data_IF_117399502742
#
_entry.id   IF_117399502742
#
_cell.length_a   1.000
_cell.length_b   1.000
_cell.length_c   1.000
_cell.angle_alpha   90.00
_cell.angle_beta   90.00
_cell.angle_gamma   90.00
#
_symmetry.space_group_name_H-M   'P 1'
#
loop_
_entity.id
_entity.type
_entity.pdbx_description
1 polymer ?
#
# COMPACT_ATOMS: atom_id res chain seq x y z
N UNK A 1 32.20 82.88 7.15
CA UNK A 1 31.92 81.38 6.38
C UNK A 1 30.63 80.77 7.06
N UNK A 2 29.42 80.87 6.14
CA UNK A 2 28.19 80.13 6.84
C UNK A 2 27.63 79.08 5.68
N UNK A 3 27.62 77.94 6.25
CA UNK A 3 27.15 76.88 5.32
C UNK A 3 25.43 76.65 5.20
N UNK A 4 24.98 76.86 3.91
CA UNK A 4 23.57 76.59 3.79
C UNK A 4 23.00 75.51 4.65
N UNK A 5 21.72 75.20 5.57
CA UNK A 5 21.06 74.61 6.50
C UNK A 5 20.51 73.59 5.29
N UNK A 6 20.37 72.44 4.99
CA UNK A 6 19.64 71.68 4.30
C UNK A 6 18.38 71.36 5.18
N UNK A 7 17.04 72.23 4.38
CA UNK A 7 16.22 71.92 4.90
C UNK A 7 15.44 70.44 4.49
N UNK A 8 15.53 69.44 5.77
CA UNK A 8 15.00 68.27 5.17
C UNK A 8 13.44 68.44 5.06
N UNK A 9 12.41 68.35 4.25
CA UNK A 9 11.29 68.34 3.95
C UNK A 9 11.02 67.18 4.51
N UNK A 10 10.35 66.70 5.81
CA UNK A 10 9.18 65.72 6.33
C UNK A 10 8.09 65.76 5.36
N UNK A 11 8.08 64.87 4.45
CA UNK A 11 6.99 64.99 4.02
C UNK A 11 6.09 63.45 3.90
N UNK A 12 5.19 64.00 4.98
CA UNK A 12 3.97 63.31 5.37
C UNK A 12 2.79 62.22 4.80
N UNK A 13 2.35 61.55 5.28
CA UNK A 13 1.26 61.06 3.89
C UNK A 13 -0.26 61.51 4.47
N UNK A 14 -1.41 61.74 3.51
CA UNK A 14 -2.43 61.96 3.70
C UNK A 14 -3.46 60.88 4.43
N UNK A 15 -4.05 61.08 5.00
CA UNK A 15 -5.26 59.68 5.99
C UNK A 15 -5.84 59.64 4.43
N UNK A 16 -6.18 59.87 3.62
CA UNK A 16 -6.54 58.96 2.37
C UNK A 16 -5.63 58.28 1.71
N UNK A 17 -4.38 58.72 1.81
CA UNK A 17 -3.54 57.92 0.64
C UNK A 17 -3.26 56.41 1.62
N UNK A 18 -3.13 56.64 3.22
CA UNK A 18 -2.79 55.79 4.36
C UNK A 18 -4.47 54.40 4.18
N UNK A 19 -5.52 55.18 3.98
CA UNK A 19 -6.78 54.21 4.04
C UNK A 19 -6.43 53.63 2.64
N UNK A 20 -6.17 54.57 1.52
CA UNK A 20 -6.18 53.68 -0.09
C UNK A 20 -5.61 52.62 0.01
N UNK A 21 -4.08 52.36 0.34
CA UNK A 21 -3.08 51.83 0.65
C UNK A 21 -3.21 50.68 1.32
N UNK A 22 -4.01 50.63 2.85
CA UNK A 22 -4.58 49.82 3.44
C UNK A 22 -5.35 49.18 2.64
N UNK A 23 -6.16 49.74 2.03
CA UNK A 23 -7.18 49.01 1.04
C UNK A 23 -7.05 47.97 -0.14
N UNK A 24 -5.34 48.97 -0.55
CA UNK A 24 -5.47 47.71 -1.41
C UNK A 24 -4.71 46.66 -1.14
N UNK A 25 -4.01 46.85 -0.45
CA UNK A 25 -3.25 45.74 0.96
C UNK A 25 -3.54 44.93 0.88
N UNK A 26 -4.72 44.75 1.91
CA UNK A 26 -6.18 44.38 2.33
C UNK A 26 -6.65 43.20 1.65
N UNK A 27 -6.79 43.83 -0.07
CA UNK A 27 -7.45 43.37 -1.18
C UNK A 27 -6.17 42.13 -1.38
N UNK A 28 -4.95 42.73 -1.47
CA UNK A 28 -3.93 42.04 -2.29
C UNK A 28 -3.38 40.31 -0.92
N UNK A 29 -3.50 41.30 0.34
CA UNK A 29 -3.62 39.60 0.98
C UNK A 29 -4.69 38.72 0.76
N UNK A 30 -5.96 39.12 0.66
CA UNK A 30 -7.13 38.02 0.37
C UNK A 30 -7.05 37.19 -0.68
N UNK A 31 -6.45 38.40 -1.77
CA UNK A 31 -6.77 37.48 -2.92
C UNK A 31 -5.39 36.43 -3.16
N UNK A 32 -4.13 36.50 -2.36
CA UNK A 32 -2.92 35.60 -2.38
C UNK A 32 -3.80 34.89 -1.34
N UNK A 33 -4.10 34.67 -0.07
CA UNK A 33 -4.58 33.55 1.00
C UNK A 33 -5.88 32.89 0.55
N UNK A 34 -6.72 33.57 -0.47
CA UNK A 34 -7.83 32.86 -1.21
C UNK A 34 -6.93 31.79 -2.11
N UNK A 35 -6.49 31.97 -2.81
CA UNK A 35 -5.23 31.40 -4.28
C UNK A 35 -4.40 29.75 -3.23
N UNK A 36 -3.80 30.45 -2.01
CA UNK A 36 -2.53 29.80 -1.54
C UNK A 36 -3.56 28.52 -0.42
N UNK A 37 -5.03 28.80 0.15
CA UNK A 37 -5.90 27.96 0.71
C UNK A 37 -6.52 27.18 -0.76
N UNK A 38 -7.11 27.67 -1.90
CA UNK A 38 -7.15 26.63 -3.09
C UNK A 38 -6.42 25.93 -3.37
N UNK A 39 -4.86 26.32 -3.44
CA UNK A 39 -3.45 25.16 -3.89
C UNK A 39 -4.07 24.28 -2.63
N UNK A 40 -3.87 24.78 -1.65
CA UNK A 40 -3.48 23.64 -0.01
C UNK A 40 -4.36 22.28 0.12
N UNK A 41 -5.80 22.93 -0.74
CA UNK A 41 -6.84 21.87 -0.66
C UNK A 41 -6.65 21.13 -1.68
N UNK A 42 -5.95 20.99 -3.22
CA UNK A 42 -5.89 20.31 -3.98
C UNK A 42 -4.84 19.24 -3.91
N UNK A 43 -3.77 20.57 -3.36
CA UNK A 43 -1.87 19.59 -3.12
C UNK A 43 -3.35 18.66 -2.19
N UNK A 44 -3.43 18.47 -0.56
CA UNK A 44 -4.10 17.60 0.05
C UNK A 44 -4.83 16.55 -0.45
N UNK A 45 -5.79 17.06 -1.40
CA UNK A 45 -6.43 15.99 -2.12
C UNK A 45 -5.97 14.91 -3.42
N UNK A 46 -4.60 15.77 -3.93
CA UNK A 46 -3.62 14.66 -4.60
C UNK A 46 -2.90 13.80 -3.72
N UNK A 47 -2.48 14.38 -2.50
CA UNK A 47 -1.72 13.83 -1.26
C UNK A 47 -2.68 12.39 -1.32
N UNK A 48 -4.15 12.33 -0.77
CA UNK A 48 -4.97 11.00 -0.65
C UNK A 48 -5.15 10.29 -1.41
N UNK A 49 -4.95 11.07 -2.89
CA UNK A 49 -4.80 10.01 -4.25
C UNK A 49 -3.78 9.29 -4.49
N UNK A 50 -2.43 9.68 -4.17
CA UNK A 50 -1.19 9.20 -4.26
C UNK A 50 -0.56 8.18 -2.91
N UNK A 51 -1.27 8.64 -1.77
CA UNK A 51 -1.14 7.59 -1.11
C UNK A 51 -1.82 6.52 -1.24
N UNK A 52 -3.37 6.14 -1.60
CA UNK A 52 -4.05 5.29 -1.98
C UNK A 52 -3.31 4.45 -2.88
N UNK A 53 -3.09 5.02 -3.60
CA UNK A 53 -2.53 4.08 -5.18
C UNK A 53 -1.57 3.70 -4.67
N UNK A 54 0.42 4.19 -3.74
CA UNK A 54 1.02 3.76 -3.58
C UNK A 54 0.72 2.48 -2.04
N UNK A 55 -0.17 2.62 -1.29
CA UNK A 55 -0.66 1.93 -0.56
C UNK A 55 -0.81 0.14 -1.21
N UNK A 56 -1.49 0.30 -2.09
CA UNK A 56 -2.34 -0.42 -2.89
C UNK A 56 -1.58 -0.99 -3.28
N UNK A 57 -0.29 -0.47 -4.48
CA UNK A 57 0.36 -0.95 -4.94
C UNK A 57 1.57 -2.03 -4.45
N UNK A 58 1.98 -1.00 -3.78
CA UNK A 58 2.82 -2.02 -2.66
C UNK A 58 2.66 -2.94 -1.61
N UNK A 59 1.09 -3.02 -1.34
CA UNK A 59 0.61 -4.30 -1.07
C UNK A 59 0.01 -5.18 -2.07
N UNK A 60 -0.42 -4.81 -3.09
CA UNK A 60 -0.68 -5.74 -4.50
C UNK A 60 0.71 -6.52 -4.43
N UNK A 61 2.08 -5.57 -5.19
CA UNK A 61 3.38 -5.91 -5.42
C UNK A 61 3.88 -7.31 -4.37
N UNK A 62 3.71 -6.87 -3.13
CA UNK A 62 3.92 -7.82 -1.69
C UNK A 62 3.55 -9.38 -2.14
N UNK A 63 1.76 -9.29 -2.44
CA UNK A 63 1.09 -10.38 -2.51
C UNK A 63 1.89 -11.02 -3.39
N UNK A 64 1.92 -10.17 -4.94
CA UNK A 64 2.28 -11.23 -5.98
C UNK A 64 4.11 -11.57 -5.77
N UNK A 65 4.73 -11.20 -5.59
CA UNK A 65 6.13 -11.69 -5.28
C UNK A 65 6.02 -12.89 -4.13
N UNK A 66 5.11 -12.76 -3.17
CA UNK A 66 5.17 -14.15 -2.33
C UNK A 66 4.29 -14.76 -2.97
N UNK A 67 3.25 -15.26 -3.93
CA UNK A 67 2.55 -15.76 -5.13
C UNK A 67 3.69 -16.81 -6.10
N UNK A 68 4.45 -15.70 -6.32
CA UNK A 68 6.04 -15.90 -7.13
C UNK A 68 7.03 -16.91 -6.78
N UNK A 69 7.60 -16.33 -5.51
CA UNK A 69 8.29 -17.51 -4.35
C UNK A 69 7.68 -18.84 -3.90
N UNK A 70 5.61 -19.23 -3.42
CA UNK A 70 5.04 -20.05 -3.58
C UNK A 70 5.79 -21.31 -3.78
N UNK A 71 6.49 -22.12 -2.89
CA UNK A 71 7.07 -23.40 -3.50
C UNK A 71 8.19 -23.44 -3.51
N UNK A 72 8.97 -22.22 -2.91
CA UNK A 72 10.06 -22.77 -3.59
C UNK A 72 10.96 -22.83 -2.29
N UNK A 73 11.93 -24.29 -2.51
CA UNK A 73 12.65 -25.11 -1.33
C UNK A 73 13.99 -25.35 -1.79
N UNK A 74 14.92 -23.88 -1.70
CA UNK A 74 16.02 -23.41 -2.14
C UNK A 74 16.86 -24.20 -2.71
N UNK A 75 15.99 -24.86 -3.91
CA UNK A 75 16.86 -26.41 -5.15
C UNK A 75 16.70 -27.46 -4.59
N UNK A 76 16.13 -27.91 -3.79
CA UNK A 76 15.47 -28.73 -3.12
C UNK A 76 15.00 -29.56 -3.57
N UNK A 77 14.58 -29.82 -4.76
CA UNK A 77 13.94 -30.19 -5.87
C UNK A 77 12.65 -30.71 -5.38
N UNK A 78 11.92 -30.28 -4.58
CA UNK A 78 10.67 -30.30 -3.82
C UNK A 78 9.83 -28.67 -3.97
N UNK A 79 8.75 -28.63 -3.92
CA UNK A 79 7.72 -27.99 -3.68
C UNK A 79 7.38 -27.62 -1.89
N UNK A 80 7.74 -26.54 -1.82
CA UNK A 80 7.28 -26.16 -0.23
C UNK A 80 6.11 -25.88 -0.31
N UNK A 81 5.31 -26.50 1.00
CA UNK A 81 3.37 -26.45 0.97
C UNK A 81 3.36 -25.93 2.29
N UNK A 82 2.04 -25.44 2.65
CA UNK A 82 1.90 -25.47 4.24
C UNK A 82 1.23 -27.04 4.69
N UNK A 83 1.67 -27.04 6.16
CA UNK A 83 1.62 -28.40 6.78
C UNK A 83 0.03 -28.66 6.51
N UNK A 84 -0.13 -29.56 6.09
CA UNK A 84 -1.28 -30.57 5.64
C UNK A 84 -2.11 -30.12 4.23
N UNK A 85 -1.50 -29.32 3.55
CA UNK A 85 -1.60 -28.89 2.04
C UNK A 85 -1.94 -29.57 1.00
N UNK A 86 -2.47 -30.03 0.31
CA UNK A 86 -2.38 -30.63 -1.22
C UNK A 86 -2.11 -29.62 -2.11
N UNK A 87 -1.99 -28.69 -2.35
CA UNK A 87 -1.10 -27.34 -2.88
C UNK A 87 -0.46 -26.52 -2.88
N UNK A 88 0.52 -25.96 -3.68
CA UNK A 88 1.78 -24.51 -3.09
C UNK A 88 0.87 -23.53 -2.79
N UNK A 89 0.03 -23.37 -3.39
CA UNK A 89 -0.60 -22.50 -2.74
C UNK A 89 -2.05 -22.91 -2.24
N UNK A 90 -2.62 -23.16 -1.20
CA UNK A 90 -3.93 -23.45 -0.28
C UNK A 90 -4.66 -22.27 -0.25
N UNK A 91 -5.88 -22.33 -1.19
CA UNK A 91 -6.91 -21.85 -1.09
C UNK A 91 -7.89 -22.80 -0.50
N UNK A 92 -8.75 -21.59 0.68
CA UNK A 92 -9.68 -21.55 1.64
C UNK A 92 -11.08 -21.25 0.66
N UNK A 93 -10.86 -19.90 0.38
CA UNK A 93 -11.98 -19.32 -0.39
C UNK A 93 -11.18 -18.68 -1.61
N UNK A 94 -12.11 -17.61 -1.71
CA UNK A 94 -11.73 -16.85 -2.51
C UNK A 94 -10.39 -15.36 -1.73
N UNK A 95 -11.24 -15.27 -0.53
CA UNK A 95 -10.65 -14.23 0.30
C UNK A 95 -9.90 -14.78 1.68
N UNK A 96 -8.89 -16.07 1.13
CA UNK A 96 -8.04 -16.67 2.06
C UNK A 96 -7.39 -17.38 1.84
N UNK A 97 -6.26 -17.75 1.55
CA UNK A 97 -4.95 -18.17 1.35
C UNK A 97 -4.05 -18.19 1.82
N UNK A 98 -3.06 -19.77 1.86
CA UNK A 98 -2.03 -19.02 2.40
C UNK A 98 -0.86 -19.78 1.49
N UNK A 99 0.19 -19.91 1.78
CA UNK A 99 1.77 -20.26 0.85
C UNK A 99 2.82 -20.72 1.79
N UNK A 100 4.01 -21.31 1.49
CA UNK A 100 5.35 -21.47 2.15
C UNK A 100 6.31 -21.23 1.11
N UNK A 101 7.35 -20.87 1.72
CA UNK A 101 8.67 -20.35 0.46
C UNK A 101 9.58 -20.36 1.68
N UNK A 102 10.85 -20.77 1.11
CA UNK A 102 12.57 -20.69 1.71
C UNK A 102 12.65 -19.19 1.39
N UNK A 103 12.93 -18.04 2.41
CA UNK A 103 13.83 -17.06 1.85
C UNK A 103 14.86 -17.03 3.17
N UNK A 104 16.07 -16.68 2.53
CA UNK A 104 17.30 -16.67 3.43
C UNK A 104 16.93 -15.38 4.96
N UNK A 105 17.12 -15.47 5.90
CA UNK A 105 16.75 -14.20 6.53
C UNK A 105 17.60 -14.41 7.75
N UNK A 106 18.10 -13.48 8.51
CA UNK A 106 18.99 -12.92 9.31
C UNK A 106 19.10 -13.89 10.63
N UNK A 107 18.13 -14.42 11.16
CA UNK A 107 17.60 -15.12 12.33
C UNK A 107 17.37 -16.45 11.93
N UNK A 108 17.92 -17.18 10.75
CA UNK A 108 18.19 -18.31 10.92
C UNK A 108 16.82 -19.13 10.26
N UNK A 109 15.63 -18.07 10.47
CA UNK A 109 14.09 -18.94 10.38
C UNK A 109 13.63 -18.95 8.65
N UNK A 110 14.39 -19.62 7.67
CA UNK A 110 14.70 -19.19 6.40
C UNK A 110 13.20 -19.62 5.20
N UNK A 111 12.48 -20.96 6.71
CA UNK A 111 10.99 -21.33 6.00
C UNK A 111 10.70 -20.07 6.48
N UNK A 112 9.31 -19.80 5.37
CA UNK A 112 8.31 -18.81 5.72
C UNK A 112 6.89 -19.62 5.53
N UNK A 113 5.95 -19.38 6.44
CA UNK A 113 4.78 -19.43 6.31
C UNK A 113 3.91 -18.24 6.36
N UNK A 114 3.04 -17.96 5.20
CA UNK A 114 2.40 -17.29 5.08
C UNK A 114 1.29 -17.41 4.33
N UNK A 115 0.22 -16.44 5.20
CA UNK A 115 -1.35 -16.40 5.08
C UNK A 115 -1.78 -15.06 4.86
N UNK A 116 -2.96 -14.86 3.81
CA UNK A 116 -3.74 -13.67 3.61
C UNK A 116 -5.03 -13.63 3.32
N UNK A 117 -5.64 -13.13 4.48
CA UNK A 117 -7.33 -12.97 4.25
C UNK A 117 -7.70 -12.05 4.68
N UNK A 118 -9.29 -11.53 4.24
CA UNK A 118 -9.99 -10.43 4.06
C UNK A 118 -11.12 -10.61 5.60
N UNK A 119 -10.71 -9.52 6.99
CA UNK A 119 -11.13 -9.44 7.76
C UNK A 119 -12.54 -7.97 7.76
N UNK A 120 -13.28 -8.50 7.62
CA UNK A 120 -14.08 -7.04 7.36
C UNK A 120 -13.79 -6.55 5.99
N UNK A 121 -13.46 -5.53 6.45
CA UNK A 121 -12.70 -4.40 5.61
C UNK A 121 -11.19 -4.03 5.52
N UNK A 122 -10.29 -5.18 6.60
CA UNK A 122 -9.27 -5.13 6.45
C UNK A 122 -8.51 -6.49 5.67
N UNK A 123 -7.37 -5.89 5.03
CA UNK A 123 -6.44 -7.08 4.71
C UNK A 123 -5.74 -7.51 5.38
N UNK A 124 -5.70 -8.44 6.01
CA UNK A 124 -4.41 -9.06 6.89
C UNK A 124 -3.67 -10.04 6.64
N UNK A 125 -2.26 -10.17 7.35
CA UNK A 125 -1.26 -11.13 6.49
C UNK A 125 -1.05 -11.42 7.87
N UNK A 126 -0.52 -12.67 7.91
CA UNK A 126 0.26 -13.51 8.94
C UNK A 126 1.68 -14.10 8.27
N UNK A 127 2.39 -13.81 8.69
CA UNK A 127 3.61 -14.69 8.93
C UNK A 127 4.78 -14.87 9.92
N UNK A 128 5.14 -16.40 9.77
CA UNK A 128 5.99 -17.26 10.81
C UNK A 128 7.03 -17.47 9.82
N UNK A 129 7.98 -17.52 10.65
CA UNK A 129 9.20 -18.36 10.23
C UNK A 129 9.77 -19.46 10.87
N UNK A 130 10.40 -20.74 10.35
CA UNK A 130 10.70 -21.78 10.93
C UNK A 130 12.61 -22.07 10.59
N UNK A 131 13.16 -22.68 11.25
CA UNK A 131 14.37 -22.77 10.87
C UNK A 131 14.66 -24.16 9.82
N UNK A 132 13.53 -24.99 10.14
CA UNK A 132 13.48 -26.58 9.36
C UNK A 132 12.61 -26.78 8.54
N UNK A 133 11.74 -27.28 7.82
CA UNK A 133 10.91 -27.79 6.46
C UNK A 133 9.75 -28.44 7.91
N UNK A 134 10.30 -28.76 8.45
CA UNK A 134 9.03 -29.70 9.59
C UNK A 134 8.62 -28.80 10.62
N UNK A 135 9.25 -27.22 10.57
CA UNK A 135 8.46 -26.03 11.01
C UNK A 135 7.52 -25.27 10.72
N UNK A 136 7.44 -25.56 9.41
CA UNK A 136 6.34 -25.05 8.14
C UNK A 136 4.57 -25.24 9.01
N UNK A 137 3.94 -24.13 9.39
CA UNK A 137 2.89 -24.37 9.75
C UNK A 137 1.50 -24.33 8.87
N UNK A 138 0.41 -25.10 9.22
CA UNK A 138 -0.82 -25.03 8.64
C UNK A 138 -1.23 -23.73 8.80
N UNK A 139 -2.22 -23.52 7.70
CA UNK A 139 -2.90 -22.14 7.29
C UNK A 139 -3.48 -21.50 8.32
N UNK A 140 -3.74 -22.20 9.36
CA UNK A 140 -4.84 -21.67 10.57
C UNK A 140 -3.82 -21.72 11.86
N UNK A 141 -2.77 -22.29 11.46
CA UNK A 141 -1.70 -22.49 12.64
C UNK A 141 -0.53 -21.39 12.45
N UNK A 142 -0.81 -20.53 11.32
CA UNK A 142 0.27 -19.45 10.96
C UNK A 142 -0.39 -17.90 12.26
N UNK A 143 0.50 -17.79 12.97
CA UNK A 143 0.33 -16.69 13.86
C UNK A 143 1.29 -15.56 13.52
N UNK A 144 1.21 -14.41 14.22
CA UNK A 144 1.78 -12.95 13.97
C UNK A 144 1.15 -12.37 12.89
N UNK A 145 -0.49 -12.06 12.84
CA UNK A 145 -0.79 -11.23 11.87
C UNK A 145 -0.62 -10.00 12.19
N UNK A 146 -1.50 -9.40 10.58
CA UNK A 146 -1.45 -7.55 10.71
C UNK A 146 -1.70 -7.00 9.64
N UNK A 147 -2.50 -6.09 10.01
CA UNK A 147 -3.11 -5.28 8.68
C UNK A 147 -2.01 -5.03 7.70
N UNK A 148 -2.45 -5.26 6.39
CA UNK A 148 -1.45 -4.73 5.37
C UNK A 148 -1.49 -3.43 5.26
N UNK A 149 -2.63 -2.78 5.71
CA UNK A 149 -2.89 -1.43 4.89
C UNK A 149 -3.52 -0.37 6.19
N UNK A 150 -3.52 1.24 6.65
CA UNK A 150 -3.79 1.63 7.83
C UNK A 150 -5.64 1.70 7.93
N UNK A 151 -6.10 1.15 8.34
CA UNK A 151 -7.04 0.62 8.78
C UNK A 151 -8.17 2.12 8.75
N UNK A 152 -7.37 3.23 9.25
CA UNK A 152 -8.42 4.37 9.64
C UNK A 152 -8.00 5.57 8.53
N UNK A 153 -7.72 4.92 7.17
CA UNK A 153 -7.67 5.45 6.20
C UNK A 153 -8.05 5.10 4.81
N UNK A 154 -7.56 3.50 4.71
CA UNK A 154 -8.05 2.77 3.75
C UNK A 154 -8.62 1.61 4.20
N UNK A 155 -10.13 1.56 3.60
CA UNK A 155 -10.84 0.39 3.33
C UNK A 155 -10.91 -0.44 2.42
N UNK A 156 -10.45 -1.99 2.59
CA UNK A 156 -11.19 -2.75 1.25
C UNK A 156 -12.40 -3.10 1.20
N UNK A 157 -12.70 -3.29 0.05
CA UNK A 157 -14.10 -3.44 -0.68
C UNK A 157 -14.26 -4.93 -1.59
N UNK A 158 -13.35 -5.18 -1.86
CA UNK A 158 -12.94 -6.44 -2.29
C UNK A 158 -11.43 -7.33 -2.27
N UNK A 159 -11.50 -8.64 -2.21
CA UNK A 159 -10.40 -9.02 -2.46
C UNK A 159 -10.23 -10.65 -2.57
N UNK A 160 -9.92 -10.83 -3.67
CA UNK A 160 -10.02 -12.13 -4.14
C UNK A 160 -8.84 -12.95 -5.11
N UNK A 161 -8.71 -14.25 -4.56
CA UNK A 161 -7.92 -15.35 -5.16
C UNK A 161 -8.50 -16.08 -6.03
N UNK A 162 -8.25 -16.33 -7.25
CA UNK A 162 -9.04 -17.51 -8.14
C UNK A 162 -7.67 -18.70 -9.04
N UNK A 163 -7.87 -19.31 -9.10
CA UNK A 163 -6.72 -20.19 -9.40
C UNK A 163 -7.79 -20.94 -10.86
N UNK A 164 -6.88 -20.61 -11.63
CA UNK A 164 -7.22 -21.32 -12.96
C UNK A 164 -6.65 -22.78 -13.34
N UNK A 165 -6.65 -23.43 -13.39
CA UNK A 165 -5.71 -24.49 -13.43
C UNK A 165 -5.13 -25.11 -14.96
N UNK A 166 -3.92 -25.27 -14.78
CA UNK A 166 -3.18 -25.82 -16.42
C UNK A 166 -2.26 -27.01 -15.95
N UNK A 167 -3.13 -27.90 -16.06
CA UNK A 167 -3.34 -29.58 -16.22
C UNK A 167 -2.69 -30.28 -17.12
N UNK A 168 -1.19 -30.08 -17.02
CA UNK A 168 -0.89 -31.04 -18.34
C UNK A 168 -0.44 -32.61 -17.93
N UNK A 169 -0.08 -33.70 -18.67
CA UNK A 169 -0.27 -34.96 -18.32
C UNK A 169 1.24 -35.29 -17.08
N UNK A 170 1.82 -34.29 -17.06
CA UNK A 170 3.16 -34.48 -16.28
C UNK A 170 3.07 -33.67 -15.04
N UNK A 171 2.30 -32.57 -14.82
CA UNK A 171 2.40 -31.66 -14.14
C UNK A 171 1.94 -30.85 -14.38
N UNK A 172 0.97 -30.79 -12.51
CA UNK A 172 -0.18 -29.70 -12.24
C UNK A 172 0.58 -27.74 -12.20
N UNK A 173 -0.03 -27.45 -12.71
CA UNK A 173 0.29 -25.88 -12.52
C UNK A 173 -1.11 -24.60 -12.58
N UNK A 174 -1.09 -23.96 -11.93
CA UNK A 174 -2.01 -22.80 -11.82
C UNK A 174 -1.62 -21.39 -12.03
N UNK A 175 -2.83 -20.59 -12.87
CA UNK A 175 -2.52 -18.93 -13.26
C UNK A 175 -3.57 -18.85 -11.78
N UNK A 176 -3.13 -18.10 -11.03
CA UNK A 176 -3.92 -17.41 -10.14
C UNK A 176 -4.26 -15.87 -10.58
N UNK A 177 -5.66 -15.27 -10.38
CA UNK A 177 -6.06 -14.06 -10.75
C UNK A 177 -6.04 -12.93 -9.17
N UNK A 178 -5.78 -12.56 -8.83
CA UNK A 178 -5.17 -11.52 -7.85
C UNK A 178 -6.14 -10.29 -8.05
N UNK A 179 -7.30 -9.79 -7.38
CA UNK A 179 -7.56 -8.77 -7.30
C UNK A 179 -8.00 -8.24 -5.88
N UNK A 180 -7.52 -7.34 -5.99
CA UNK A 180 -7.56 -5.87 -4.49
C UNK A 180 -8.49 -4.99 -4.98
N UNK A 181 -9.17 -4.49 -4.36
CA UNK A 181 -9.86 -3.01 -4.49
C UNK A 181 -10.06 -2.49 -2.67
N UNK A 182 -9.89 -1.17 -2.55
CA UNK A 182 -9.81 -0.17 -1.75
C UNK A 182 -10.21 0.73 -2.01
N UNK A 183 -11.09 1.72 -0.82
CA UNK A 183 -10.84 3.09 -0.91
C UNK A 183 -10.64 4.08 0.20
N UNK A 184 -10.69 5.21 0.13
CA UNK A 184 -10.12 6.19 0.98
C UNK A 184 -11.43 6.07 1.82
N UNK A 185 -11.42 6.40 3.39
CA UNK A 185 -12.36 6.72 4.49
C UNK A 185 -13.35 7.62 4.53
N UNK A 186 -13.53 8.90 3.50
CA UNK A 186 -14.51 8.95 3.23
C UNK A 186 -15.13 8.59 1.87
N UNK A 187 -14.84 7.51 1.20
CA UNK A 187 -15.16 6.98 0.00
C UNK A 187 -14.91 7.91 -1.25
N UNK A 188 -14.06 8.83 -1.17
CA UNK A 188 -14.29 9.78 -2.30
C UNK A 188 -13.53 9.48 -3.36
N UNK A 189 -11.93 8.42 -2.65
CA UNK A 189 -11.26 7.37 -4.07
C UNK A 189 -11.56 6.37 -4.25
N UNK A 190 -11.19 5.66 -4.66
CA UNK A 190 -11.35 4.03 -5.06
C UNK A 190 -10.11 3.36 -6.28
N UNK A 191 -10.20 2.82 -6.23
CA UNK A 191 -8.78 1.99 -6.58
C UNK A 191 -8.73 0.39 -6.84
N UNK A 192 -8.78 -0.19 -7.91
CA UNK A 192 -8.57 -1.65 -8.17
C UNK A 192 -7.57 -2.00 -8.72
N UNK A 193 -6.97 -2.62 -8.26
CA UNK A 193 -5.59 -3.72 -9.11
C UNK A 193 -5.90 -5.35 -9.15
N UNK A 194 -5.87 -5.41 -10.38
CA UNK A 194 -5.71 -6.86 -11.05
C UNK A 194 -5.00 -7.57 -11.80
N UNK A 195 -4.30 -8.86 -11.47
CA UNK A 195 -3.39 -9.38 -11.87
C UNK A 195 -3.23 -10.92 -12.38
N UNK A 196 -2.58 -11.33 -13.26
CA UNK A 196 -2.84 -12.85 -13.33
C UNK A 196 -1.74 -13.36 -13.46
N UNK A 197 -0.87 -14.06 -12.15
CA UNK A 197 0.14 -14.22 -11.75
C UNK A 197 0.39 -15.83 -12.00
N UNK A 198 1.56 -16.36 -12.55
CA UNK A 198 1.83 -18.01 -12.88
C UNK A 198 2.40 -18.41 -11.95
N UNK A 199 1.89 -19.79 -11.63
CA UNK A 199 2.96 -20.42 -10.43
C UNK A 199 4.17 -20.77 -10.87
N UNK A 200 5.37 -20.63 -10.39
CA UNK A 200 6.78 -21.29 -10.67
C UNK A 200 7.19 -22.58 -10.64
N UNK A 201 6.71 -22.67 -9.12
CA UNK A 201 7.23 -24.13 -8.74
C UNK A 201 5.71 -25.20 -8.63
N UNK A 202 5.69 -25.66 -9.21
CA UNK A 202 5.09 -26.89 -9.67
C UNK A 202 4.92 -27.83 -8.96
N UNK A 203 4.06 -28.81 -9.28
CA UNK A 203 3.73 -30.22 -8.74
C UNK A 203 3.96 -31.35 -9.42
#
# INVERSE_FOLDING_TARGET
MATPLVSNSAQGYTLVEVLLAASIGVIAISTIGAVFISAQRVADEKSQQLYLLQALSSTFQTIEEDIQRAGFDNYHGQSLMLDGASQVIELHNSADFGLAYYRPMSDGKNYRSVRYYLDGEKLVVCEQGASSKEGIKSRLAIASCRSMLDEKRIHITAFSMVATPLSSATASSAIYRLRLSAHTSDSLYMRTLEVDVKQRNWQ
#
